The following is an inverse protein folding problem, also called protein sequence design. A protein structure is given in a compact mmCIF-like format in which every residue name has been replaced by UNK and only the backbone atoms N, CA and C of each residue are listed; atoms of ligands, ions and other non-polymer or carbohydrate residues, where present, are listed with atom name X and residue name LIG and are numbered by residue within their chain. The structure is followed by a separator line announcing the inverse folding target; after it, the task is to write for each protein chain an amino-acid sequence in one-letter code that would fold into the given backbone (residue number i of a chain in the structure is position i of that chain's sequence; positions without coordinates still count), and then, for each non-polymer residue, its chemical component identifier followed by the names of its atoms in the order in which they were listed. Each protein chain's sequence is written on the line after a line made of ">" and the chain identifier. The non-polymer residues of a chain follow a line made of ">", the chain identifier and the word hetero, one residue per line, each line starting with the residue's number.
data_IF_047509737225
#
_entry.id   IF_047509737225
#
_cell.length_a   1.000
_cell.length_b   1.000
_cell.length_c   1.000
_cell.angle_alpha   90.00
_cell.angle_beta   90.00
_cell.angle_gamma   90.00
#
_symmetry.space_group_name_H-M   'P 1'
#
loop_
_entity.id
_entity.type
_entity.pdbx_description
1 polymer ?
#
# COMPACT_ATOMS: atom_id res chain seq x y z
N UNK A 1 -6.53 -10.10 0.89
CA UNK A 1 -5.55 -9.19 1.88
C UNK A 1 -4.76 -9.75 2.76
N UNK A 2 -3.65 -9.83 2.75
CA UNK A 2 -2.63 -10.67 3.76
C UNK A 2 -2.05 -9.70 5.03
N UNK A 3 -2.56 -10.11 5.76
CA UNK A 3 -2.20 -9.31 7.24
C UNK A 3 -0.87 -9.99 7.62
N UNK A 4 0.26 -9.70 7.73
CA UNK A 4 1.25 -10.52 8.45
C UNK A 4 1.35 -10.63 9.92
N UNK A 5 0.68 -9.74 10.48
CA UNK A 5 0.72 -9.95 11.88
C UNK A 5 1.85 -9.16 12.35
N UNK A 6 2.32 -8.40 12.03
CA UNK A 6 3.65 -7.32 11.70
C UNK A 6 3.16 -5.84 11.73
N UNK A 7 1.90 -5.85 11.56
CA UNK A 7 1.73 -4.36 11.44
C UNK A 7 1.84 -3.50 9.95
N UNK A 8 1.61 -4.98 9.25
CA UNK A 8 2.00 -4.85 7.64
C UNK A 8 1.08 -5.04 6.89
N UNK A 9 0.49 -4.49 5.72
CA UNK A 9 -0.13 -5.01 5.19
C UNK A 9 -0.13 -4.99 3.66
N UNK A 10 -0.62 -6.26 2.81
CA UNK A 10 -0.13 -6.26 1.79
C UNK A 10 -1.67 -6.85 0.88
N UNK A 11 -1.82 -5.81 -0.46
CA UNK A 11 -3.46 -5.73 -0.97
C UNK A 11 -3.08 -5.70 -2.50
N UNK A 12 -3.11 -6.83 -2.64
CA UNK A 12 -2.58 -7.21 -4.58
C UNK A 12 -4.07 -7.55 -5.22
N UNK A 13 -4.50 -7.12 -6.10
CA UNK A 13 -5.73 -7.52 -6.97
C UNK A 13 -5.54 -7.10 -8.42
N UNK A 14 -6.48 -7.35 -9.15
CA UNK A 14 -6.89 -7.47 -10.57
C UNK A 14 -8.61 -6.48 -10.82
N UNK A 15 -8.42 -5.57 -11.23
CA UNK A 15 -9.83 -4.91 -12.01
C UNK A 15 -10.83 -5.58 -12.63
N UNK A 16 -10.22 -6.70 -13.46
CA UNK A 16 -11.13 -7.46 -14.28
C UNK A 16 -10.62 -8.76 -13.58
N UNK A 17 -11.80 -9.83 -13.70
CA UNK A 17 -11.56 -11.08 -13.34
C UNK A 17 -10.58 -12.11 -13.70
N UNK A 18 -10.39 -11.84 -15.16
CA UNK A 18 -9.76 -12.65 -16.73
C UNK A 18 -8.56 -12.77 -16.27
N UNK A 19 -7.75 -11.78 -15.76
CA UNK A 19 -6.11 -11.53 -15.58
C UNK A 19 -5.60 -12.21 -14.44
N UNK A 20 -4.41 -13.02 -15.52
CA UNK A 20 -3.72 -13.94 -14.35
C UNK A 20 -3.28 -13.09 -13.14
N UNK A 21 -2.17 -12.13 -14.26
CA UNK A 21 -1.11 -10.97 -13.61
C UNK A 21 -1.96 -10.28 -13.09
N UNK A 22 -1.48 -9.76 -11.56
CA UNK A 22 -2.52 -8.93 -10.89
C UNK A 22 -2.08 -7.16 -11.71
N UNK A 23 -3.25 -6.31 -11.35
CA UNK A 23 -3.39 -5.05 -11.73
C UNK A 23 -2.45 -3.79 -11.32
N UNK A 24 -2.53 -4.21 -9.76
CA UNK A 24 -2.12 -3.28 -8.62
C UNK A 24 -1.46 -4.44 -7.59
N UNK A 25 -0.19 -3.65 -6.97
CA UNK A 25 -0.61 -4.33 -5.26
C UNK A 25 0.10 -2.96 -4.19
N UNK A 26 -0.80 -2.69 -3.63
CA UNK A 26 -0.42 -1.57 -2.49
C UNK A 26 0.42 -2.31 -1.55
N UNK A 27 1.23 -1.36 -0.79
CA UNK A 27 1.71 -1.95 0.15
C UNK A 27 1.39 -0.89 1.33
N UNK A 28 1.43 -1.08 2.64
CA UNK A 28 1.57 -0.78 3.78
C UNK A 28 1.95 -0.85 4.92
N UNK A 29 2.48 -0.06 5.45
CA UNK A 29 2.90 -0.50 7.18
C UNK A 29 2.98 0.75 8.34
N UNK A 30 2.81 0.08 9.44
CA UNK A 30 2.59 0.64 10.94
C UNK A 30 3.84 1.31 11.15
N UNK A 31 4.83 0.53 10.86
CA UNK A 31 6.41 0.70 10.73
C UNK A 31 6.40 1.80 10.09
N UNK A 32 6.39 3.50 10.70
CA UNK A 32 6.24 5.05 10.14
C UNK A 32 7.43 5.26 10.92
N UNK A 33 7.89 6.74 10.14
CA UNK A 33 9.30 7.01 10.50
C UNK A 33 8.19 8.30 11.71
N UNK A 34 9.51 8.57 12.35
CA UNK A 34 9.01 10.19 13.67
C UNK A 34 8.43 10.84 12.56
N UNK A 35 9.14 11.40 11.36
CA UNK A 35 8.25 12.55 10.65
C UNK A 35 6.91 11.85 10.31
N UNK A 36 6.32 11.35 9.77
CA UNK A 36 5.44 10.53 9.51
C UNK A 36 4.55 10.41 10.53
N UNK A 37 4.76 10.11 11.46
CA UNK A 37 3.92 10.23 12.88
C UNK A 37 3.71 11.51 13.23
N UNK A 38 4.57 12.57 13.27
CA UNK A 38 3.99 14.04 13.25
C UNK A 38 3.43 14.28 12.16
N UNK A 39 2.99 14.25 10.83
CA UNK A 39 2.20 14.46 10.05
C UNK A 39 0.87 14.04 10.61
N UNK A 40 1.05 12.86 11.54
CA UNK A 40 -0.91 12.03 11.67
C UNK A 40 -0.61 11.02 10.81
N UNK A 41 0.29 10.29 10.17
CA UNK A 41 0.05 9.12 9.53
C UNK A 41 0.05 7.97 10.63
N UNK A 42 -0.78 6.84 10.52
CA UNK A 42 -0.64 5.43 11.49
C UNK A 42 -0.32 4.40 10.33
N UNK A 43 -0.06 4.76 9.15
CA UNK A 43 0.62 3.76 8.46
C UNK A 43 0.99 4.70 6.66
N UNK A 44 2.07 4.10 6.37
CA UNK A 44 2.52 4.53 5.39
C UNK A 44 3.27 3.44 4.28
N UNK A 45 3.02 3.59 2.57
CA UNK A 45 3.78 2.92 1.45
C UNK A 45 3.41 3.64 0.62
N UNK A 46 3.12 2.28 -0.12
CA UNK A 46 3.48 2.77 -1.86
C UNK A 46 2.10 2.08 -2.10
N UNK A 47 2.18 2.64 -3.49
CA UNK A 47 0.83 1.65 -4.82
C UNK A 47 1.72 2.04 -5.59
N UNK A 48 1.67 0.13 -6.70
CA UNK A 48 2.57 -0.29 -7.50
C UNK A 48 1.50 -0.58 -8.49
N UNK A 49 1.78 -0.32 -10.05
CA UNK A 49 1.26 -0.54 -10.59
C UNK A 49 1.90 -2.04 -11.36
N UNK A 50 0.86 -3.00 -11.84
CA UNK A 50 1.97 -4.28 -12.95
C UNK A 50 1.84 -3.80 -13.68
N UNK A 51 2.77 -3.94 -14.91
CA UNK A 51 2.89 -4.35 -16.39
C UNK A 51 2.99 -5.22 -17.16
N UNK A 52 2.03 -5.97 -17.11
CA UNK A 52 1.92 -7.42 -18.16
C UNK A 52 2.97 -7.82 -19.17
N UNK A 53 3.33 -6.29 -19.77
CA UNK A 53 4.60 -7.01 -20.70
C UNK A 53 5.45 -7.17 -20.15
N UNK A 54 6.13 -6.88 -18.97
CA UNK A 54 7.70 -7.25 -18.74
C UNK A 54 7.28 -7.93 -16.66
N UNK A 55 6.37 -8.48 -16.59
CA UNK A 55 5.51 -9.21 -15.06
C UNK A 55 6.11 -8.36 -14.01
N UNK A 56 6.13 -6.88 -13.93
CA UNK A 56 6.93 -6.10 -13.22
C UNK A 56 6.01 -5.35 -12.12
N UNK A 57 6.00 -4.86 -11.81
CA UNK A 57 5.61 -3.64 -11.15
C UNK A 57 6.63 -2.35 -10.98
N UNK A 58 5.68 -1.38 -11.14
CA UNK A 58 5.90 0.06 -10.87
C UNK A 58 5.10 0.98 -10.02
N UNK A 59 6.01 1.55 -9.25
CA UNK A 59 5.81 2.61 -8.49
C UNK A 59 5.19 3.51 -8.94
N UNK A 60 3.52 3.73 -8.50
CA UNK A 60 3.03 5.06 -8.54
C UNK A 60 2.65 6.55 -8.01
N UNK A 61 2.02 5.95 -6.94
CA UNK A 61 1.73 7.05 -6.08
C UNK A 61 2.49 6.41 -4.19
N UNK A 62 2.90 7.27 -3.51
CA UNK A 62 2.83 6.91 -1.87
C UNK A 62 1.32 7.23 -1.86
N UNK A 63 1.65 6.14 -0.31
CA UNK A 63 -0.10 5.74 0.45
C UNK A 63 0.54 5.96 1.58
N UNK A 64 -0.54 7.02 2.33
CA UNK A 64 -0.55 7.21 3.64
C UNK A 64 -2.00 7.31 4.15
N UNK A 65 -2.36 6.65 5.94
CA UNK A 65 -3.42 6.24 5.87
C UNK A 65 -3.25 7.04 7.20
N UNK A 66 -4.30 8.49 7.64
CA UNK A 66 -4.40 9.12 8.82
C UNK A 66 -4.59 8.62 10.27
N UNK A 67 -4.22 8.74 11.03
CA UNK A 67 -4.71 8.43 12.72
C UNK A 67 -5.77 8.85 12.60
N UNK A 68 -7.16 8.46 13.35
CA UNK A 68 -8.27 8.89 13.85
C UNK A 68 -7.82 9.86 14.08
N UNK A 69 -6.74 10.19 15.68
CA UNK A 69 -7.03 10.86 16.58
C UNK A 69 -6.32 11.96 16.15
N UNK A 70 -5.69 12.37 15.17
CA UNK A 70 -4.75 13.80 14.51
C UNK A 70 -5.66 14.77 14.39
N UNK A 71 -6.63 14.93 13.86
CA UNK A 71 -7.56 16.07 13.51
C UNK A 71 -8.61 16.29 14.60
N UNK A 72 -8.56 15.84 15.76
CA UNK A 72 -8.72 16.54 16.78
C UNK A 72 -8.03 17.17 17.86
#
# INVERSE_FOLDING_TARGET
>A
MIDSGTGTLYIVGSFKRMTVDPDFKLYLTSHISTADFNMGYSMTGTLERGNKSSNSFQMTHFAVIRRRDYDK
#
